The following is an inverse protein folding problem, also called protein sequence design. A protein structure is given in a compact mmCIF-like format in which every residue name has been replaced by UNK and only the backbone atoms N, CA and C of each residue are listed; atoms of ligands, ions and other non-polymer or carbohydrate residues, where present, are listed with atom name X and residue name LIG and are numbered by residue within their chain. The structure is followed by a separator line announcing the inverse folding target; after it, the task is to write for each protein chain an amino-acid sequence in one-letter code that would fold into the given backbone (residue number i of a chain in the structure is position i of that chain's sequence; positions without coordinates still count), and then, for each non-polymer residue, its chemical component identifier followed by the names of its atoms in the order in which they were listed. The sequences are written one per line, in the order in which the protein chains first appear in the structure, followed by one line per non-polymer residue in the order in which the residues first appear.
data_IF_924470385573
#
_entry.id   IF_924470385573
#
_cell.length_a   1.000
_cell.length_b   1.000
_cell.length_c   1.000
_cell.angle_alpha   90.00
_cell.angle_beta   90.00
_cell.angle_gamma   90.00
#
_symmetry.space_group_name_H-M   'P 1'
#
loop_
_entity.id
_entity.type
_entity.pdbx_description
1 polymer ?
#
# COMPACT_ATOMS: atom_id res chain seq x y z
N UNK A 1 12.87 21.72 16.68
CA UNK A 1 12.99 20.73 16.42
C UNK A 1 12.67 19.38 16.75
N UNK A 2 11.86 18.54 16.53
CA UNK A 2 11.97 17.27 17.20
C UNK A 2 12.30 16.33 17.16
N UNK A 3 13.01 16.50 18.02
CA UNK A 3 14.18 14.59 18.44
C UNK A 3 13.27 13.42 17.66
N UNK A 4 14.38 12.74 17.11
CA UNK A 4 13.93 11.11 17.07
C UNK A 4 13.95 10.74 18.19
N UNK A 5 12.84 10.08 18.50
CA UNK A 5 12.47 9.65 20.44
C UNK A 5 13.55 8.76 20.57
N UNK A 6 14.34 8.52 21.13
CA UNK A 6 15.27 7.71 21.45
C UNK A 6 16.19 7.19 20.58
N UNK A 7 17.04 8.09 19.70
CA UNK A 7 18.20 8.14 18.81
C UNK A 7 19.29 8.89 19.09
N UNK A 8 20.66 8.07 19.23
CA UNK A 8 21.54 8.93 20.15
C UNK A 8 22.01 9.38 19.07
N UNK A 9 22.89 10.53 19.66
CA UNK A 9 23.84 11.99 18.99
C UNK A 9 24.63 11.37 17.74
N UNK A 10 25.08 10.01 17.72
CA UNK A 10 25.85 9.41 16.68
C UNK A 10 24.76 8.82 15.30
N UNK A 11 23.36 8.06 15.80
CA UNK A 11 22.47 8.04 14.97
C UNK A 11 22.12 9.01 14.54
N UNK A 12 22.11 10.21 14.77
CA UNK A 12 21.10 11.54 14.06
C UNK A 12 22.49 11.89 13.45
N UNK A 13 23.78 11.51 13.81
CA UNK A 13 24.54 12.36 12.99
C UNK A 13 25.17 11.27 11.84
N UNK A 14 24.88 10.09 11.74
CA UNK A 14 24.52 9.14 10.70
C UNK A 14 23.40 9.23 9.53
N UNK A 15 22.16 9.11 10.04
CA UNK A 15 20.90 9.80 9.51
C UNK A 15 21.21 11.74 8.27
N UNK A 16 21.81 12.25 9.16
CA UNK A 16 22.78 13.66 8.65
C UNK A 16 22.92 13.63 7.48
N UNK A 17 24.10 12.53 7.47
CA UNK A 17 25.47 12.22 6.48
C UNK A 17 25.03 11.74 5.57
N UNK A 18 23.89 10.68 5.75
CA UNK A 18 23.26 9.72 4.48
C UNK A 18 21.84 11.05 3.77
N UNK A 19 21.35 11.41 4.50
CA UNK A 19 20.96 12.85 3.69
C UNK A 19 21.47 13.79 3.26
N UNK A 20 23.15 14.06 3.70
CA UNK A 20 23.65 15.10 2.32
C UNK A 20 24.35 14.28 1.29
N UNK A 21 24.67 12.80 1.07
CA UNK A 21 24.75 12.60 0.39
C UNK A 21 23.70 12.00 -0.65
N UNK A 22 22.85 11.92 -0.61
CA UNK A 22 21.76 11.73 -1.21
C UNK A 22 21.07 13.13 -1.62
N UNK A 23 21.53 13.94 -1.29
CA UNK A 23 20.92 15.60 -1.29
C UNK A 23 19.64 15.59 -0.40
N UNK A 24 19.36 15.41 0.23
CA UNK A 24 18.00 15.09 0.99
C UNK A 24 18.23 16.42 2.35
N UNK A 25 16.95 16.73 2.62
CA UNK A 25 17.23 18.23 3.64
C UNK A 25 17.98 17.41 5.08
N UNK A 26 19.35 17.76 5.03
CA UNK A 26 19.97 18.01 6.41
C UNK A 26 19.07 18.19 8.01
N UNK A 27 18.18 17.09 8.29
CA UNK A 27 17.45 18.06 9.48
C UNK A 27 17.46 16.68 10.49
N UNK A 28 18.62 15.09 10.04
CA UNK A 28 18.62 14.21 10.98
C UNK A 28 17.35 13.65 11.76
N UNK A 29 15.80 13.58 10.07
CA UNK A 29 14.89 12.69 9.99
C UNK A 29 14.68 12.11 8.74
N UNK A 30 14.59 10.97 9.00
CA UNK A 30 14.05 9.91 7.76
C UNK A 30 12.66 10.17 7.51
N UNK A 31 12.20 10.95 6.68
CA UNK A 31 10.92 10.84 6.20
C UNK A 31 10.45 10.51 4.93
N UNK A 32 9.23 10.55 4.36
CA UNK A 32 9.12 10.42 2.67
C UNK A 32 9.97 11.18 1.69
N UNK A 33 10.18 12.22 2.20
CA UNK A 33 11.21 13.08 1.34
C UNK A 33 12.82 12.15 1.56
N UNK A 34 13.23 12.17 2.52
CA UNK A 34 14.49 11.50 2.50
C UNK A 34 14.91 10.11 1.81
N UNK A 35 13.83 9.52 1.74
CA UNK A 35 13.27 8.10 1.05
C UNK A 35 13.25 8.28 -0.51
N UNK A 36 12.59 9.20 -1.10
CA UNK A 36 12.28 9.35 -2.07
C UNK A 36 13.96 9.80 -2.48
N UNK A 37 14.88 10.21 -2.29
CA UNK A 37 15.94 10.76 -1.92
C UNK A 37 17.04 9.84 -2.37
N UNK A 38 16.64 9.33 -1.28
CA UNK A 38 17.83 7.88 -1.38
C UNK A 38 17.19 6.96 -2.32
N UNK A 39 15.98 6.65 -2.33
CA UNK A 39 15.56 5.94 -3.52
C UNK A 39 15.93 6.48 -5.61
N UNK A 40 15.94 7.52 -5.20
CA UNK A 40 16.23 8.09 -6.60
C UNK A 40 18.02 8.23 -6.78
N UNK A 41 18.54 8.03 -5.71
CA UNK A 41 19.97 8.52 -5.69
C UNK A 41 20.66 7.02 -5.92
N UNK A 42 20.43 5.76 -4.91
CA UNK A 42 20.76 4.62 -4.84
C UNK A 42 20.15 3.33 -6.32
N UNK A 43 18.90 3.83 -6.84
CA UNK A 43 18.46 3.02 -8.39
C UNK A 43 17.91 2.07 -7.77
N UNK A 44 17.22 1.21 -8.70
CA UNK A 44 16.87 0.31 -8.58
C UNK A 44 17.31 -1.19 -7.98
N UNK A 45 18.33 -0.73 -7.49
CA UNK A 45 18.85 -2.31 -6.88
C UNK A 45 18.58 -2.31 -4.95
N UNK A 46 18.30 -1.10 -4.90
CA UNK A 46 18.04 -0.98 -3.09
C UNK A 46 16.42 -1.11 -3.10
N UNK A 47 15.16 -1.47 -4.47
CA UNK A 47 14.10 -1.71 -3.82
C UNK A 47 13.68 -3.30 -3.58
N UNK A 48 13.27 -3.92 -2.98
CA UNK A 48 11.99 -3.28 -2.12
C UNK A 48 12.98 -2.56 -0.56
N UNK A 49 12.62 -1.53 -0.27
CA UNK A 49 12.78 -0.87 1.06
C UNK A 49 11.62 -1.36 2.05
N UNK A 50 12.42 -1.81 3.44
CA UNK A 50 11.36 -2.48 3.73
C UNK A 50 11.96 -1.16 5.59
N UNK A 51 10.95 -0.53 6.06
CA UNK A 51 10.96 0.53 6.40
C UNK A 51 9.76 0.04 7.65
N UNK A 52 10.07 1.14 9.01
CA UNK A 52 8.81 1.92 9.64
C UNK A 52 8.93 3.57 9.99
N UNK A 53 7.25 3.51 9.18
CA UNK A 53 6.85 5.27 8.98
C UNK A 53 5.60 5.24 9.89
N UNK A 54 6.18 6.23 10.57
CA UNK A 54 4.82 6.89 11.62
C UNK A 54 4.44 5.67 12.93
N UNK A 55 5.39 4.36 13.06
CA UNK A 55 4.88 3.52 13.63
C UNK A 55 4.14 2.19 13.18
N UNK A 56 4.05 2.31 12.01
CA UNK A 56 3.59 1.15 10.83
C UNK A 56 4.80 0.62 9.83
N UNK A 57 4.82 -0.77 9.90
CA UNK A 57 5.56 -1.34 8.91
C UNK A 57 4.99 -0.86 7.75
N UNK A 58 6.14 -0.62 7.18
CA UNK A 58 6.17 -0.29 5.29
C UNK A 58 6.99 -1.02 4.47
N UNK A 59 6.68 -1.32 3.28
CA UNK A 59 7.13 -2.11 2.37
C UNK A 59 7.52 -0.84 1.09
N UNK A 60 8.47 -0.16 0.47
CA UNK A 60 8.59 0.57 -0.14
C UNK A 60 9.23 0.07 -2.11
N UNK A 61 8.77 0.49 -2.99
CA UNK A 61 9.03 -0.45 -4.45
C UNK A 61 9.24 1.00 -5.65
N UNK A 62 9.56 0.28 -6.82
CA UNK A 62 8.89 1.12 -7.65
C UNK A 62 7.69 0.45 -8.70
N UNK A 63 7.78 -1.12 -8.32
CA UNK A 63 6.52 -1.68 -9.14
C UNK A 63 6.40 -3.02 -8.11
N UNK A 64 4.90 -2.98 -8.32
CA UNK A 64 4.52 -4.26 -7.38
C UNK A 64 3.91 -5.91 -8.50
N UNK A 65 3.93 -6.76 -8.07
CA UNK A 65 3.49 -7.92 -9.08
C UNK A 65 1.98 -8.58 -8.25
N UNK A 66 0.46 -8.29 -8.38
CA UNK A 66 -0.08 -8.59 -7.68
C UNK A 66 -0.66 -10.17 -7.81
N UNK A 67 -0.44 -10.90 -6.60
CA UNK A 67 -0.26 -12.70 -6.91
C UNK A 67 -1.59 -13.23 -6.43
N UNK A 68 -2.42 -13.46 -7.36
CA UNK A 68 -3.24 -15.02 -6.92
C UNK A 68 -2.64 -16.08 -5.98
N UNK A 69 -3.01 -16.39 -5.19
CA UNK A 69 -1.93 -17.91 -4.56
C UNK A 69 -2.86 -18.61 -3.53
N UNK A 70 -2.60 -19.58 -2.70
CA UNK A 70 -3.41 -19.95 -2.26
C UNK A 70 -2.24 -20.61 -0.77
N UNK A 71 -1.97 -20.20 0.09
CA UNK A 71 -1.00 -20.28 1.21
C UNK A 71 -0.40 -19.11 2.30
N UNK A 72 1.02 -19.04 2.45
CA UNK A 72 1.41 -18.39 3.50
C UNK A 72 1.82 -16.85 2.69
N UNK A 73 2.09 -15.69 2.92
CA UNK A 73 2.34 -14.56 2.59
C UNK A 73 3.95 -14.62 1.46
N UNK A 74 3.63 -14.03 0.83
CA UNK A 74 5.26 -14.51 0.17
C UNK A 74 6.26 -13.12 1.00
N UNK A 75 7.65 -13.11 1.05
CA UNK A 75 8.66 -12.27 0.92
C UNK A 75 8.40 -11.19 0.58
N UNK A 76 8.27 -10.07 0.82
CA UNK A 76 8.20 -8.46 0.32
C UNK A 76 6.91 -8.01 -0.10
N UNK A 77 5.86 -8.98 0.77
CA UNK A 77 4.24 -9.09 0.32
C UNK A 77 3.61 -8.20 1.61
N UNK A 78 2.45 -7.87 1.08
CA UNK A 78 1.33 -7.60 1.84
C UNK A 78 0.32 -8.16 1.48
N UNK A 79 -0.81 -8.23 2.50
CA UNK A 79 -1.83 -9.24 1.93
C UNK A 79 -3.03 -8.45 0.75
N UNK A 80 -3.44 -9.17 0.01
CA UNK A 80 -3.85 -8.17 -1.17
C UNK A 80 -5.43 -8.02 -0.73
N UNK A 81 -6.27 -7.56 -1.78
CA UNK A 81 -7.72 -6.46 -1.34
C UNK A 81 -8.45 -7.94 -0.98
N UNK A 82 -9.52 -7.42 -0.93
CA UNK A 82 -11.06 -8.17 -0.46
C UNK A 82 -11.40 -9.40 -1.55
N UNK A 83 -11.58 -10.76 -0.68
CA UNK A 83 -11.41 -12.25 -1.34
C UNK A 83 -12.79 -12.66 -0.42
N UNK A 84 -13.31 -13.97 -1.42
CA UNK A 84 -14.75 -14.41 -1.27
C UNK A 84 -14.45 -16.04 -1.21
N UNK A 85 -14.89 -17.08 -0.72
CA UNK A 85 -14.47 -18.11 -1.42
C UNK A 85 -13.03 -18.89 -2.27
N UNK A 86 -12.58 -18.21 -1.52
CA UNK A 86 -10.68 -18.69 -1.63
C UNK A 86 -10.53 -17.87 -3.06
N UNK A 87 -11.17 -16.66 -3.64
CA UNK A 87 -10.88 -16.03 -4.98
C UNK A 87 -10.94 -14.37 -4.24
N UNK A 88 -9.93 -13.62 -5.45
CA UNK A 88 -10.50 -12.37 -5.57
C UNK A 88 -11.86 -11.84 -5.53
N UNK A 89 -12.30 -10.93 -4.61
CA UNK A 89 -13.72 -10.32 -5.54
C UNK A 89 -13.68 -9.01 -5.39
N UNK A 90 -12.17 -7.90 -5.55
CA UNK A 90 -11.91 -6.61 -6.45
C UNK A 90 -11.68 -6.81 -7.83
N UNK A 91 -11.62 -6.07 -8.87
CA UNK A 91 -10.87 -5.92 -9.55
C UNK A 91 -9.47 -5.89 -9.29
N UNK A 92 -8.88 -6.91 -10.21
CA UNK A 92 -7.49 -7.26 -10.62
C UNK A 92 -7.38 -7.80 -11.52
N UNK A 93 -5.83 -7.16 -12.06
CA UNK A 93 -5.18 -7.02 -13.14
C UNK A 93 -4.10 -7.08 -13.02
N UNK A 94 -3.28 -7.97 -13.51
CA UNK A 94 -1.89 -9.14 -13.11
C UNK A 94 -0.76 -8.96 -14.45
N UNK A 95 0.10 -8.61 -15.18
CA UNK A 95 0.74 -8.18 -15.96
C UNK A 95 -0.24 -8.37 -17.41
N UNK A 96 -0.95 -7.31 -17.41
CA UNK A 96 -2.00 -6.90 -18.47
C UNK A 96 -2.88 -7.79 -18.67
N UNK A 97 -3.22 -9.19 -17.60
CA UNK A 97 -4.40 -10.39 -17.62
C UNK A 97 -5.22 -9.90 -16.81
N UNK A 98 -6.54 -9.61 -17.18
CA UNK A 98 -7.70 -9.44 -16.29
C UNK A 98 -8.03 -10.99 -15.44
N UNK A 99 -7.76 -10.65 -14.32
CA UNK A 99 -7.61 -11.97 -13.29
C UNK A 99 -9.16 -12.02 -12.26
N UNK A 100 -10.02 -10.49 -11.71
CA UNK A 100 -11.09 -10.42 -11.60
C UNK A 100 -11.64 -9.39 -12.80
N UNK A 101 -12.52 -9.11 -13.04
CA UNK A 101 -13.21 -8.27 -13.40
C UNK A 101 -13.84 -7.09 -13.07
N UNK A 102 -14.68 -7.17 -11.89
CA UNK A 102 -15.49 -6.89 -11.62
C UNK A 102 -15.51 -6.13 -10.19
N UNK A 103 -15.41 -4.69 -9.85
CA UNK A 103 -15.63 -4.43 -8.22
C UNK A 103 -16.42 -5.30 -6.97
N UNK A 104 -15.31 -5.03 -6.37
CA UNK A 104 -16.24 -6.18 -4.91
C UNK A 104 -17.98 -5.88 -4.72
N UNK A 105 -17.84 -5.07 -5.06
CA UNK A 105 -19.83 -4.78 -4.70
C UNK A 105 -20.52 -4.34 -5.68
N UNK A 106 -20.36 -4.91 -7.33
CA UNK A 106 -20.79 -4.72 -8.59
C UNK A 106 -22.47 -4.57 -8.83
N UNK A 107 -22.68 -3.83 -8.89
CA UNK A 107 -22.40 -2.66 -10.08
C UNK A 107 -22.17 -1.59 -9.28
N UNK A 108 -21.99 -1.09 -7.75
CA UNK A 108 -21.20 -0.40 -7.48
C UNK A 108 -19.68 -0.26 -7.64
N UNK A 109 -18.98 0.98 -8.09
CA UNK A 109 -17.61 1.76 -8.26
C UNK A 109 -16.67 1.23 -6.83
N UNK A 110 -15.80 0.56 -7.22
CA UNK A 110 -14.55 1.32 -6.00
C UNK A 110 -13.60 1.31 -6.73
N UNK A 111 -13.02 2.04 -5.84
CA UNK A 111 -11.20 2.89 -5.93
C UNK A 111 -10.35 1.75 -6.72
N UNK A 112 -9.58 2.03 -7.57
CA UNK A 112 -8.95 0.98 -7.97
C UNK A 112 -7.22 1.93 -8.41
N UNK A 113 -6.31 1.00 -7.70
CA UNK A 113 -4.57 1.68 -7.96
C UNK A 113 -3.97 0.75 -9.42
N UNK A 114 -3.93 1.48 -10.63
CA UNK A 114 -3.36 0.90 -11.31
C UNK A 114 -2.15 1.36 -11.52
N UNK A 115 -1.60 0.61 -12.76
CA UNK A 115 -0.69 1.44 -13.94
C UNK A 115 -0.41 0.86 -15.00
N UNK A 116 -0.46 2.13 -15.67
CA UNK A 116 -0.66 1.87 -17.39
C UNK A 116 0.29 1.60 -18.35
N UNK A 117 0.44 1.46 -19.43
CA UNK A 117 1.58 1.03 -20.10
C UNK A 117 2.83 1.92 -19.96
N UNK A 118 2.18 3.01 -20.27
CA UNK A 118 3.35 4.00 -19.95
C UNK A 118 4.65 4.16 -19.21
N UNK A 119 3.94 3.73 -17.81
CA UNK A 119 4.41 3.58 -16.46
C UNK A 119 3.68 4.44 -15.78
N UNK A 120 2.73 5.04 -15.70
CA UNK A 120 2.07 6.30 -14.72
C UNK A 120 1.67 4.93 -13.68
N UNK A 121 1.58 5.27 -12.48
CA UNK A 121 0.83 4.89 -11.62
C UNK A 121 -0.43 5.93 -11.09
N UNK A 122 -1.66 5.62 -11.51
CA UNK A 122 -3.11 6.74 -11.40
C UNK A 122 -4.39 5.80 -10.32
N UNK A 123 -4.85 6.73 -10.13
CA UNK A 123 -6.60 5.54 -9.58
C UNK A 123 -7.84 6.27 -9.89
N UNK A 124 -8.66 5.78 -10.43
CA UNK A 124 -9.80 5.76 -10.46
C UNK A 124 -11.17 4.88 -10.02
N UNK A 125 -12.35 5.39 -9.88
CA UNK A 125 -13.37 4.77 -9.62
C UNK A 125 -14.10 3.97 -10.65
N UNK A 126 -14.02 2.92 -10.52
CA UNK A 126 -15.03 1.89 -11.46
C UNK A 126 -15.49 0.64 -11.40
N UNK A 127 -16.47 -0.04 -12.10
CA UNK A 127 -17.37 -0.94 -11.73
C UNK A 127 -16.72 -2.27 -12.05
N UNK A 128 -15.56 -2.18 -13.40
CA UNK A 128 -15.36 -3.47 -13.89
C UNK A 128 -13.87 -2.67 -14.74
N UNK A 129 -12.53 -3.90 -14.91
CA UNK A 129 -11.27 -3.67 -15.29
C UNK A 129 -11.16 -3.41 -16.52
N UNK A 130 -12.25 -3.55 -17.29
CA UNK A 130 -12.68 -2.99 -18.87
C UNK A 130 -12.53 -1.32 -19.07
N UNK A 131 -12.88 -0.70 -17.70
CA UNK A 131 -12.80 0.74 -18.02
C UNK A 131 -11.74 1.58 -17.71
N UNK A 132 -10.90 1.03 -17.50
CA UNK A 132 -9.60 1.15 -17.10
C UNK A 132 -8.45 1.23 -18.07
N UNK A 133 -8.71 0.41 -19.19
CA UNK A 133 -8.35 0.51 -20.68
C UNK A 133 -7.12 -0.38 -20.03
N UNK A 134 -5.97 -0.68 -21.29
CA UNK A 134 -4.73 -1.25 -21.01
C UNK A 134 -3.81 -0.60 -19.78
N UNK A 135 -3.95 -1.53 -18.91
CA UNK A 135 -3.06 -1.56 -17.60
C UNK A 135 -1.86 -2.87 -17.91
N UNK A 136 -1.11 -2.14 -17.04
CA UNK A 136 -0.02 -3.58 -16.37
C UNK A 136 -0.33 -4.01 -15.24
N UNK A 137 -0.91 -3.80 -14.75
CA UNK A 137 -1.65 -4.19 -13.36
C UNK A 137 -2.88 -3.25 -12.63
N UNK A 138 -3.61 -4.20 -11.85
CA UNK A 138 -4.53 -3.00 -11.36
C UNK A 138 -5.28 -3.69 -10.13
N UNK A 139 -5.48 -3.25 -8.69
CA UNK A 139 -5.59 -3.58 -7.57
C UNK A 139 -6.88 -2.23 -6.96
N UNK A 140 -7.92 -3.31 -6.96
CA UNK A 140 -9.19 -2.70 -6.42
C UNK A 140 -9.30 -2.67 -5.01
N UNK A 141 -10.00 -1.95 -4.03
CA UNK A 141 -10.00 -1.76 -2.89
C UNK A 141 -10.71 -0.52 -2.32
N UNK A 142 -10.89 -0.02 -1.36
CA UNK A 142 -11.36 1.09 -1.04
C UNK A 142 -10.33 2.02 -1.05
N UNK A 143 -11.41 3.17 -1.48
CA UNK A 143 -10.77 4.34 -1.66
C UNK A 143 -10.17 5.10 -0.39
N UNK A 144 -9.36 5.62 -0.01
CA UNK A 144 -8.75 6.65 0.98
C UNK A 144 -8.79 7.90 0.59
N UNK A 145 -8.11 8.65 -0.41
CA UNK A 145 -7.39 10.06 -0.62
C UNK A 145 -8.56 11.05 -1.09
N UNK A 146 -8.98 10.45 -2.77
CA UNK A 146 -9.63 11.52 -3.26
C UNK A 146 -11.25 11.62 -2.83
N UNK A 147 -11.85 10.57 -2.88
CA UNK A 147 -13.29 10.89 -2.12
C UNK A 147 -13.43 9.92 -0.99
N UNK A 148 -12.97 9.91 -0.30
CA UNK A 148 -13.45 8.77 0.59
C UNK A 148 -15.08 8.49 1.41
N UNK A 149 -15.43 7.89 0.48
CA UNK A 149 -16.93 7.70 0.64
C UNK A 149 -17.08 5.81 0.78
N UNK A 150 -16.80 5.38 1.73
CA UNK A 150 -16.96 3.62 2.34
C UNK A 150 -18.71 3.61 1.47
N UNK A 151 -19.89 4.40 2.06
CA UNK A 151 -20.58 3.88 1.14
C UNK A 151 -20.97 4.15 0.28
N UNK A 152 -20.65 4.52 -0.50
CA UNK A 152 -20.71 4.71 -2.05
C UNK A 152 -20.15 3.82 -2.95
N UNK A 153 -19.00 3.12 -2.36
CA UNK A 153 -18.02 2.02 -2.40
C UNK A 153 -18.91 0.89 -2.43
N UNK A 154 -20.14 0.78 -1.39
CA UNK A 154 -20.67 -0.45 -1.20
C UNK A 154 -20.22 -1.13 0.26
N UNK A 155 -19.32 -0.15 1.28
CA UNK A 155 -19.23 -0.25 2.52
C UNK A 155 -20.26 0.33 3.55
N UNK A 156 -21.29 -0.36 3.74
CA UNK A 156 -22.11 0.03 4.37
C UNK A 156 -23.21 -1.31 4.96
N UNK A 157 -23.68 -1.15 5.80
CA UNK A 157 -24.73 -2.29 6.33
C UNK A 157 -23.77 -3.53 6.52
N UNK A 158 -23.91 -4.62 6.34
CA UNK A 158 -23.34 -5.40 6.68
C UNK A 158 -21.98 -5.59 6.38
N UNK A 159 -21.27 -5.17 5.19
CA UNK A 159 -19.82 -4.57 4.89
C UNK A 159 -19.53 -3.20 5.68
N UNK A 160 -19.88 -3.27 6.65
CA UNK A 160 -19.55 -1.56 7.79
C UNK A 160 -18.67 -2.34 8.45
N UNK A 161 -18.23 -3.88 8.69
CA UNK A 161 -17.29 -4.14 9.74
C UNK A 161 -15.54 -4.07 9.32
N UNK A 162 -15.62 -4.13 7.61
CA UNK A 162 -14.26 -3.60 6.91
C UNK A 162 -13.83 -2.04 7.90
N UNK A 163 -14.80 -1.55 8.31
CA UNK A 163 -14.68 0.05 9.00
C UNK A 163 -13.96 0.48 9.97
N UNK A 164 -14.08 -1.08 11.06
CA UNK A 164 -13.91 -0.88 12.61
C UNK A 164 -12.47 -0.98 12.33
N UNK A 165 -12.84 -0.82 14.43
CA UNK A 165 -11.03 -0.75 14.61
C UNK A 165 -10.45 -2.05 14.24
N UNK A 166 -9.53 -2.61 13.18
CA UNK A 166 -8.66 -3.75 13.36
C UNK A 166 -7.44 -3.13 12.44
N UNK A 167 -6.62 -4.28 12.04
CA UNK A 167 -5.50 -4.20 11.43
C UNK A 167 -6.10 -3.77 10.09
N UNK A 168 -5.04 -3.28 8.98
CA UNK A 168 -5.33 -3.42 7.99
C UNK A 168 -3.88 -3.10 6.73
N UNK A 169 -4.56 -3.26 5.93
CA UNK A 169 -3.38 -3.34 4.32
C UNK A 169 -3.56 -2.38 3.59
N UNK A 170 -2.72 -1.31 3.21
CA UNK A 170 -2.49 -0.15 2.11
C UNK A 170 -2.20 -0.73 1.01
N UNK A 171 -2.61 -0.34 -0.22
CA UNK A 171 -1.18 -0.22 -1.35
C UNK A 171 -1.79 1.41 -1.90
N UNK A 172 -0.31 2.18 -1.86
CA UNK A 172 -0.46 3.59 -1.52
C UNK A 172 0.36 4.15 -3.12
N UNK A 173 0.40 5.11 -3.34
CA UNK A 173 1.45 5.91 -4.40
C UNK A 173 2.13 7.30 -4.05
N UNK A 174 3.05 7.47 -4.15
CA UNK A 174 3.88 9.11 -3.68
C UNK A 174 5.10 8.86 -4.66
N UNK A 175 4.88 10.31 -6.16
CA UNK A 175 6.33 10.73 -6.46
C UNK A 175 6.85 9.23 -7.01
N UNK A 176 5.88 8.56 -7.81
CA UNK A 176 6.14 7.09 -8.32
C UNK A 176 6.93 5.90 -7.51
N UNK A 177 7.14 6.43 -6.35
CA UNK A 177 7.18 5.05 -5.23
C UNK A 177 5.55 4.51 -4.54
N UNK A 178 5.72 3.30 -4.92
CA UNK A 178 4.51 2.49 -3.66
C UNK A 178 5.08 2.17 -2.77
N UNK A 179 3.87 2.17 -1.80
CA UNK A 179 3.81 1.75 -0.69
C UNK A 179 2.92 0.86 0.19
N UNK A 180 3.68 0.06 0.50
CA UNK A 180 2.60 -1.31 0.89
C UNK A 180 2.88 -0.78 2.34
N UNK A 181 1.46 -0.62 3.03
CA UNK A 181 1.75 -0.13 4.52
C UNK A 181 0.64 -1.36 5.51
N UNK A 182 1.37 -1.61 6.46
CA UNK A 182 0.41 -2.34 7.31
C UNK A 182 -0.22 -1.30 8.70
N UNK A 183 -1.02 -1.71 8.72
CA UNK A 183 -1.90 -0.25 9.58
C UNK A 183 -2.62 -1.13 10.95
N UNK A 184 -1.90 -1.12 11.66
CA UNK A 184 -1.94 -1.82 13.53
C UNK A 184 -3.57 -0.59 14.22
N UNK A 185 -4.12 -1.86 14.39
CA UNK A 185 -5.44 -1.17 15.11
C UNK A 185 -6.22 -0.02 14.70
N UNK A 186 -6.12 0.16 13.49
CA UNK A 186 -6.63 1.65 13.05
C UNK A 186 -8.10 1.20 13.02
N UNK A 187 -9.01 2.44 12.52
CA UNK A 187 -10.53 2.54 11.66
C UNK A 187 -10.09 2.88 10.41
N UNK A 188 -10.92 2.23 9.32
CA UNK A 188 -10.34 2.90 7.79
C UNK A 188 -10.43 4.63 8.08
N UNK A 189 -11.43 4.95 8.90
CA UNK A 189 -10.76 6.54 9.09
C UNK A 189 -9.61 7.17 9.54
N UNK A 190 -9.13 6.26 10.55
CA UNK A 190 -7.73 6.65 11.00
C UNK A 190 -6.55 6.62 9.68
N UNK A 191 -7.27 5.30 9.12
CA UNK A 191 -6.23 4.46 7.77
C UNK A 191 -5.85 6.25 6.95
N UNK A 192 -7.19 6.23 6.30
CA UNK A 192 -7.61 7.75 5.57
C UNK A 192 -6.28 8.77 6.02
N UNK A 193 -6.82 9.39 7.16
CA UNK A 193 -5.88 10.35 8.15
C UNK A 193 -4.21 10.49 7.90
N UNK A 194 -3.86 8.70 8.40
CA UNK A 194 -2.60 8.43 8.27
C UNK A 194 -2.18 8.65 6.81
N UNK A 195 -2.74 8.41 5.56
CA UNK A 195 -2.24 8.11 4.44
C UNK A 195 -2.02 9.76 3.65
N UNK A 196 -3.13 10.24 4.17
CA UNK A 196 -3.50 11.83 3.81
C UNK A 196 -2.12 12.72 4.58
N UNK A 197 -2.59 12.77 5.99
CA UNK A 197 -1.85 13.67 6.85
C UNK A 197 -0.52 13.21 7.38
N UNK A 198 0.07 12.38 7.34
CA UNK A 198 1.12 11.53 7.90
C UNK A 198 2.21 11.34 6.40
N UNK A 199 1.68 10.31 5.85
CA UNK A 199 2.15 9.59 4.79
C UNK A 199 2.10 10.85 3.45
N UNK A 200 1.42 11.18 3.34
CA UNK A 200 1.22 12.67 2.32
C UNK A 200 0.92 11.69 0.85
N UNK A 201 0.75 10.38 0.70
CA UNK A 201 0.30 9.88 -0.21
C UNK A 201 -0.65 10.51 -1.55
N UNK A 202 -0.22 10.28 -2.64
CA UNK A 202 -0.99 10.67 -4.03
C UNK A 202 -2.26 9.87 -4.30
N UNK A 203 -1.92 8.68 -3.99
CA UNK A 203 -3.19 7.93 -4.22
C UNK A 203 -3.21 6.67 -3.25
N UNK A 204 -4.38 6.13 -2.64
CA UNK A 204 -4.31 4.66 -1.63
C UNK A 204 -5.70 4.33 -2.02
N UNK A 205 -5.28 2.73 -1.69
CA UNK A 205 -6.27 2.15 -1.48
C UNK A 205 -6.14 1.19 -0.47
N UNK A 206 -6.92 0.91 0.59
CA UNK A 206 -7.47 0.04 1.44
C UNK A 206 -8.05 -1.18 0.98
N UNK A 207 -6.62 -2.24 1.17
CA UNK A 207 -7.06 -3.81 0.89
C UNK A 207 -7.66 -4.61 2.07
N UNK A 208 -8.02 -5.93 2.06
CA UNK A 208 -8.70 -6.79 3.25
C UNK A 208 -7.85 -6.39 4.48
N UNK A 209 -8.61 -6.66 5.33
CA UNK A 209 -8.13 -6.35 6.78
C UNK A 209 -8.64 -7.34 8.13
N UNK A 210 -8.35 -7.02 9.20
CA UNK A 210 -8.80 -8.25 10.15
C UNK A 210 -7.69 -9.11 10.60
N UNK A 211 -7.94 -10.25 10.52
CA UNK A 211 -6.93 -11.55 10.78
C UNK A 211 -6.56 -11.77 9.57
N UNK A 212 -6.85 -11.73 8.07
CA UNK A 212 -5.96 -11.39 7.01
C UNK A 212 -5.20 -10.34 6.74
N UNK A 213 -5.18 -8.70 7.30
CA UNK A 213 -4.09 -8.84 7.19
C UNK A 213 -2.86 -9.06 7.85
N UNK A 214 -1.70 -8.51 6.18
CA UNK A 214 -0.60 -9.39 7.06
C UNK A 214 0.60 -8.60 6.37
N UNK A 215 1.72 -8.55 6.12
CA UNK A 215 2.95 -8.19 5.63
C UNK A 215 3.97 -9.23 6.06
N UNK A 216 5.23 -8.98 4.99
CA UNK A 216 6.18 -9.75 5.13
C UNK A 216 7.53 -9.31 4.56
N UNK A 217 8.09 -8.64 5.17
CA UNK A 217 9.31 -7.84 4.72
C UNK A 217 10.53 -7.89 5.80
N UNK A 218 11.32 -7.46 5.54
CA UNK A 218 12.73 -7.84 5.70
C UNK A 218 12.91 -6.94 7.89
N UNK A 219 11.98 -6.31 7.40
CA UNK A 219 12.06 -5.56 9.06
C UNK A 219 11.04 -5.76 9.71
N UNK A 220 9.65 -6.74 9.33
CA UNK A 220 8.53 -6.73 9.78
C UNK A 220 8.13 -7.70 9.29
N UNK A 221 7.37 -8.96 10.23
CA UNK A 221 6.53 -9.90 9.45
C UNK A 221 5.83 -10.42 10.71
N UNK A 222 4.88 -9.98 10.11
CA UNK A 222 3.22 -9.81 10.78
C UNK A 222 2.13 -10.30 9.98
N UNK A 223 1.38 -11.35 10.82
CA UNK A 223 0.28 -12.35 10.15
C UNK A 223 0.54 -13.14 9.36
N UNK A 224 1.99 -13.82 8.89
CA UNK A 224 2.59 -13.74 7.54
C UNK A 224 2.36 -15.56 7.16
N UNK A 225 1.67 -16.22 8.39
CA UNK A 225 1.71 -17.51 8.28
C UNK A 225 0.14 -17.79 8.00
N UNK A 226 -0.59 -16.56 8.09
CA UNK A 226 -2.33 -16.46 8.07
C UNK A 226 -2.53 -17.31 6.49
N UNK A 227 -3.58 -18.07 5.65
CA UNK A 227 -3.64 -18.20 4.25
C UNK A 227 -4.25 -17.02 3.45
N UNK A 228 -3.50 -16.49 2.08
CA UNK A 228 -3.62 -15.71 1.54
C UNK A 228 -4.62 -16.05 0.48
N UNK A 229 -5.53 -15.59 -0.60
CA UNK A 229 -6.01 -16.22 -1.32
C UNK A 229 -5.27 -15.06 -2.41
N UNK A 230 -4.66 -13.63 -2.39
CA UNK A 230 -4.36 -12.93 -2.84
C UNK A 230 -3.13 -12.14 -2.22
N UNK A 231 -2.21 -11.58 -2.55
CA UNK A 231 -1.13 -10.65 -2.36
C UNK A 231 -0.66 -9.74 -2.94
N UNK A 232 -0.04 -8.83 -2.64
CA UNK A 232 0.51 -7.69 -3.21
C UNK A 232 1.98 -7.98 -3.20
N UNK A 233 3.24 -8.36 -4.26
CA UNK A 233 4.25 -8.48 -3.68
C UNK A 233 5.10 -6.91 -4.54
N UNK A 234 6.24 -6.47 -3.77
CA UNK A 234 6.93 -5.70 -4.03
C UNK A 234 7.89 -5.86 -4.77
N UNK A 235 8.35 -5.09 -6.01
CA UNK A 235 9.33 -5.30 -6.65
C UNK A 235 10.65 -4.60 -7.17
#
# INVERSE_FOLDING_TARGET
MKDIKGATSEEIRMIRAIQRSVGALDNGWIGNQTLSDIAAKLGADCFPLNVELYGQPCILARDIDPVNMSGPLPKDAISGGFSWQGQPCSILVRGGKVVRDWSCHYPRPESVLYKTKDGAVRIARVSSAAALGDVVWAVGGLGLLDRYDPAAEGFSGVYSDVLRKTNHTVLGCKGGLLYGVYCKAMTAQQVNALCRDKLKLEYAVMLDGGHVAAINGACSKLNTQTRQFYAVRFL
#
